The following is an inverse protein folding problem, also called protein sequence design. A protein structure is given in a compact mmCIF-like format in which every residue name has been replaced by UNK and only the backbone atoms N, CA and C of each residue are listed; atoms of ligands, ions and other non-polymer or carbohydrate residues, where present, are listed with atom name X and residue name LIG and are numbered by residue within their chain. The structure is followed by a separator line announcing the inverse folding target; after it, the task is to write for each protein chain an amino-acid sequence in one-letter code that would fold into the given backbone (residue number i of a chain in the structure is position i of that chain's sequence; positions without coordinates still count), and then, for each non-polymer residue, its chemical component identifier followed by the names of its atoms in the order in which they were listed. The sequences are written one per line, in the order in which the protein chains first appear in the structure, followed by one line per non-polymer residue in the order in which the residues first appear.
data_IF_180822511064
#
_entry.id   IF_180822511064
#
_cell.length_a   1.000
_cell.length_b   1.000
_cell.length_c   1.000
_cell.angle_alpha   90.00
_cell.angle_beta   90.00
_cell.angle_gamma   90.00
#
_symmetry.space_group_name_H-M   'P 1'
#
loop_
_entity.id
_entity.type
_entity.pdbx_description
1 polymer ?
#
# COMPACT_ATOMS: atom_id res chain seq x y z
N UNK A 1 0.52 -7.37 -40.78
CA UNK A 1 -0.23 -7.97 -40.38
C UNK A 1 -0.29 -8.04 -38.46
N UNK A 2 -0.67 -6.84 -37.94
CA UNK A 2 -0.90 -6.57 -36.70
C UNK A 2 -2.17 -7.07 -36.02
N UNK A 3 -1.72 -8.43 -35.68
CA UNK A 3 -3.13 -8.95 -34.76
C UNK A 3 -3.14 -8.19 -33.21
N UNK A 4 -4.33 -6.91 -33.79
CA UNK A 4 -4.97 -6.31 -32.36
C UNK A 4 -6.27 -6.91 -31.29
N UNK A 5 -5.23 -7.68 -30.50
CA UNK A 5 -5.76 -8.26 -29.61
C UNK A 5 -7.50 -7.28 -29.01
N UNK A 6 -8.73 -7.64 -29.01
CA UNK A 6 -9.42 -6.48 -28.31
C UNK A 6 -9.37 -6.29 -27.08
N UNK A 7 -9.09 -5.22 -26.54
CA UNK A 7 -9.07 -5.32 -25.18
C UNK A 7 -10.77 -5.44 -24.65
N UNK A 8 -10.08 -6.09 -24.15
CA UNK A 8 -11.66 -6.67 -23.57
C UNK A 8 -12.36 -5.48 -22.60
N UNK A 9 -13.69 -4.89 -22.48
CA UNK A 9 -13.96 -3.58 -21.79
C UNK A 9 -13.82 -4.39 -20.05
N UNK A 10 -13.45 -3.13 -19.56
CA UNK A 10 -13.21 -3.74 -18.11
C UNK A 10 -14.39 -3.79 -17.07
N UNK A 11 -14.16 -4.34 -16.49
CA UNK A 11 -15.11 -4.87 -15.70
C UNK A 11 -15.64 -3.99 -14.58
N UNK A 12 -16.74 -4.26 -13.76
CA UNK A 12 -17.43 -3.44 -12.97
C UNK A 12 -16.98 -3.49 -11.56
N UNK A 13 -16.22 -2.47 -10.77
CA UNK A 13 -15.66 -3.24 -9.83
C UNK A 13 -16.44 -2.60 -8.61
N UNK A 14 -17.76 -1.42 -9.27
CA UNK A 14 -18.19 -0.99 -8.00
C UNK A 14 -18.41 0.39 -8.37
N UNK A 15 -19.22 0.82 -7.60
CA UNK A 15 -19.60 2.69 -6.77
C UNK A 15 -19.71 2.43 -5.25
N UNK A 16 -18.98 3.43 -4.78
CA UNK A 16 -18.43 3.85 -3.39
C UNK A 16 -18.79 5.40 -2.82
N UNK A 17 -18.95 5.43 -1.68
CA UNK A 17 -19.28 7.26 -1.46
C UNK A 17 -17.86 7.32 -0.95
N UNK A 18 -16.93 6.29 0.07
CA UNK A 18 -15.40 6.92 -0.28
C UNK A 18 -14.55 5.37 -1.15
N UNK A 19 -13.33 6.10 -1.90
CA UNK A 19 -12.50 4.86 -2.09
C UNK A 19 -11.10 5.63 -1.30
N UNK A 20 -10.46 4.90 -0.75
CA UNK A 20 -9.44 4.85 -0.10
C UNK A 20 -8.56 4.21 -0.88
N UNK A 21 -7.13 4.76 -1.33
CA UNK A 21 -5.74 4.27 -2.17
C UNK A 21 -4.72 4.13 -0.93
N UNK A 22 -4.25 2.63 -0.66
CA UNK A 22 -3.07 2.40 -0.02
C UNK A 22 -3.74 1.73 1.25
N UNK A 23 -3.20 0.59 1.71
CA UNK A 23 -3.67 0.02 3.27
C UNK A 23 -2.26 0.05 3.98
N UNK A 24 -1.55 1.39 3.95
CA UNK A 24 -0.30 1.63 5.38
C UNK A 24 -1.35 2.11 6.01
N UNK A 25 -0.32 2.79 6.86
CA UNK A 25 -0.91 3.68 8.18
C UNK A 25 -1.45 4.59 7.82
N UNK A 26 -1.70 5.78 7.05
CA UNK A 26 -2.93 6.32 6.89
C UNK A 26 -4.20 5.88 6.14
N UNK A 27 -4.14 4.65 5.17
CA UNK A 27 -5.31 4.11 4.58
C UNK A 27 -5.65 3.53 5.69
N UNK A 28 -5.12 2.42 6.47
CA UNK A 28 -5.97 2.27 7.56
C UNK A 28 -6.49 2.73 9.09
N UNK A 29 -5.84 4.29 9.18
CA UNK A 29 -6.59 5.36 10.08
C UNK A 29 -7.54 5.51 9.36
N UNK A 30 -7.51 6.07 8.10
CA UNK A 30 -8.66 6.29 6.96
C UNK A 30 -10.20 6.04 7.27
N UNK A 31 -9.91 4.49 7.09
CA UNK A 31 -10.65 3.43 7.08
C UNK A 31 -11.13 3.73 8.50
N UNK A 32 -10.97 3.40 9.61
CA UNK A 32 -11.55 3.75 10.73
C UNK A 32 -12.17 5.00 11.02
N UNK A 33 -11.74 5.92 10.63
CA UNK A 33 -12.36 7.11 10.99
C UNK A 33 -13.67 6.95 10.12
N UNK A 34 -13.89 6.74 8.89
CA UNK A 34 -14.91 6.43 7.87
C UNK A 34 -15.71 5.28 8.55
N UNK A 35 -15.03 4.32 9.17
CA UNK A 35 -16.06 3.01 9.72
C UNK A 35 -16.71 3.63 11.33
N UNK A 36 -16.24 4.47 11.96
CA UNK A 36 -16.78 5.12 13.25
C UNK A 36 -17.94 6.37 13.01
N UNK A 37 -17.31 7.14 12.22
CA UNK A 37 -17.87 8.51 11.79
C UNK A 37 -18.75 8.32 10.67
N UNK A 38 -19.40 7.51 9.54
CA UNK A 38 -19.88 7.32 8.53
C UNK A 38 -20.40 5.73 8.67
N UNK A 39 -21.02 5.06 9.60
CA UNK A 39 -20.68 3.39 9.28
C UNK A 39 -21.81 2.94 8.39
N UNK A 40 -23.16 3.83 7.51
CA UNK A 40 -23.73 3.78 6.72
C UNK A 40 -23.34 3.63 5.48
N UNK A 41 -22.01 4.31 5.35
CA UNK A 41 -21.53 4.83 4.22
C UNK A 41 -20.60 3.39 3.10
N UNK A 42 -20.66 3.35 1.90
CA UNK A 42 -20.02 2.39 1.56
C UNK A 42 -18.84 2.77 1.22
N UNK A 43 -17.32 2.28 1.35
CA UNK A 43 -16.45 2.35 1.44
C UNK A 43 -15.10 0.90 0.92
N UNK A 44 -13.73 1.72 0.12
CA UNK A 44 -13.17 0.32 0.70
C UNK A 44 -11.96 0.89 0.55
N UNK A 45 -10.74 0.02 0.87
CA UNK A 45 -9.56 0.49 0.37
C UNK A 45 -8.70 -0.14 -0.55
N UNK A 46 -8.03 0.20 -1.45
CA UNK A 46 -7.57 -0.40 -2.63
C UNK A 46 -6.16 -0.11 -1.95
N UNK A 47 -5.34 -1.46 -2.54
CA UNK A 47 -3.71 -1.98 -2.40
C UNK A 47 -3.37 -2.54 -3.37
N UNK A 48 -2.06 -1.93 -3.83
CA UNK A 48 -1.69 -2.73 -5.15
C UNK A 48 -0.68 -4.09 -4.39
N UNK A 49 -0.45 -4.38 -3.29
CA UNK A 49 0.33 -5.45 -2.72
C UNK A 49 -0.83 -6.15 -2.42
N UNK A 50 -0.43 -7.64 -1.91
CA UNK A 50 -1.27 -8.49 -1.40
C UNK A 50 -1.06 -8.48 0.25
N UNK A 51 -0.91 -7.61 0.62
CA UNK A 51 -0.52 -7.21 2.03
C UNK A 51 -0.90 -5.87 2.20
N UNK A 52 -1.05 -5.41 3.80
CA UNK A 52 -1.02 -4.41 4.50
C UNK A 52 -0.27 -3.89 5.02
N UNK A 53 0.41 -2.45 5.52
CA UNK A 53 1.50 -2.15 5.94
C UNK A 53 2.04 -0.91 5.32
N UNK A 54 1.91 -0.81 4.34
CA UNK A 54 3.18 -0.01 2.89
C UNK A 54 4.22 0.00 2.64
N UNK A 55 4.77 0.91 3.65
CA UNK A 55 6.26 0.87 3.95
C UNK A 55 6.96 -0.15 4.80
N UNK A 56 6.09 -0.59 5.54
CA UNK A 56 6.37 -1.57 6.75
C UNK A 56 6.14 -3.02 6.25
N UNK A 57 5.03 -3.17 4.60
CA UNK A 57 5.02 -4.39 4.34
C UNK A 57 6.30 -4.63 3.01
N UNK A 58 6.45 -3.30 2.27
CA UNK A 58 7.51 -4.01 1.50
C UNK A 58 9.19 -4.13 1.72
N UNK A 59 9.47 -2.85 2.94
CA UNK A 59 10.77 -3.27 3.20
C UNK A 59 10.90 -4.49 4.94
N UNK A 60 11.85 -5.33 4.04
CA UNK A 60 12.05 -6.71 4.94
C UNK A 60 13.15 -6.81 5.39
N UNK A 61 14.09 -6.26 4.94
CA UNK A 61 15.86 -6.50 5.14
C UNK A 61 15.65 -6.54 6.74
N UNK A 62 16.54 -7.33 7.05
CA UNK A 62 16.99 -7.41 8.54
C UNK A 62 17.71 -5.73 9.54
N UNK A 63 16.70 -5.94 10.49
CA UNK A 63 16.34 -4.71 11.59
C UNK A 63 15.47 -3.41 10.84
N UNK A 64 14.83 -3.70 9.72
CA UNK A 64 13.64 -2.86 9.12
C UNK A 64 13.19 -2.40 10.43
N UNK A 65 13.19 -0.55 10.86
CA UNK A 65 12.29 -0.54 11.93
C UNK A 65 11.95 0.99 11.62
N UNK A 66 11.44 2.01 12.12
CA UNK A 66 11.19 3.15 12.01
C UNK A 66 11.85 3.98 12.71
N UNK A 67 12.34 5.32 12.44
CA UNK A 67 13.48 6.26 12.50
C UNK A 67 12.55 7.45 13.97
N UNK A 68 11.12 6.96 13.80
CA UNK A 68 10.15 7.96 14.79
C UNK A 68 9.76 6.75 15.89
N UNK A 69 9.62 7.90 16.87
CA UNK A 69 8.85 7.03 17.89
C UNK A 69 7.66 6.67 17.33
N UNK A 70 6.99 5.63 18.11
CA UNK A 70 5.90 4.95 17.91
C UNK A 70 4.61 5.69 18.87
N UNK A 71 4.67 6.46 19.46
CA UNK A 71 3.89 7.33 20.85
C UNK A 71 3.14 8.23 19.92
N UNK A 72 3.98 9.05 18.93
CA UNK A 72 3.91 10.23 18.30
C UNK A 72 3.34 9.62 16.75
N UNK A 73 4.08 8.50 16.47
CA UNK A 73 3.87 8.26 15.15
C UNK A 73 2.21 7.12 14.87
N UNK A 74 1.66 6.23 16.02
CA UNK A 74 0.82 5.73 16.57
C UNK A 74 -0.74 6.61 16.12
N UNK A 75 -2.06 6.02 16.44
CA UNK A 75 -2.97 6.28 16.28
C UNK A 75 -3.22 6.85 17.59
N UNK A 76 -3.78 8.13 17.49
CA UNK A 76 -4.67 8.52 18.78
C UNK A 76 -5.59 7.61 19.48
N UNK A 77 -6.11 7.20 18.60
CA UNK A 77 -7.08 5.98 19.13
C UNK A 77 -6.67 4.49 19.64
N UNK A 78 -5.83 4.36 19.24
CA UNK A 78 -4.77 2.82 19.40
C UNK A 78 -3.39 3.73 20.05
N UNK A 79 -3.63 3.71 21.39
CA UNK A 79 -2.02 3.89 21.91
C UNK A 79 -1.14 3.31 21.42
N UNK A 80 -0.06 3.59 20.80
CA UNK A 80 1.21 2.02 21.04
C UNK A 80 1.45 2.28 22.76
N UNK A 81 1.85 1.03 23.21
CA UNK A 81 2.25 0.27 23.75
C UNK A 81 3.65 -0.42 24.12
N UNK A 82 4.48 -0.34 22.81
CA UNK A 82 5.69 -1.22 22.89
C UNK A 82 6.83 -0.39 22.95
N UNK A 83 8.37 -0.65 22.24
CA UNK A 83 9.37 0.28 22.04
C UNK A 83 8.95 1.55 21.67
N UNK A 84 9.70 2.78 22.21
CA UNK A 84 9.80 3.66 21.49
C UNK A 84 10.07 3.67 19.96
N UNK A 85 10.94 2.53 19.42
CA UNK A 85 11.32 3.01 18.57
C UNK A 85 11.09 1.42 17.96
N UNK A 86 9.95 1.11 16.83
CA UNK A 86 9.43 -0.13 16.86
C UNK A 86 9.82 -0.80 15.15
N UNK A 87 10.25 -2.31 15.34
CA UNK A 87 10.49 -2.75 13.86
C UNK A 87 9.40 -2.68 13.38
N UNK A 88 9.61 -3.10 11.88
CA UNK A 88 8.87 -3.15 11.02
C UNK A 88 7.43 -4.46 11.58
N UNK A 89 7.68 -5.75 11.87
CA UNK A 89 7.13 -6.93 12.19
C UNK A 89 5.88 -6.05 13.44
N UNK A 90 6.78 -5.18 14.13
CA UNK A 90 6.07 -4.87 15.24
C UNK A 90 4.42 -3.67 14.91
N UNK A 91 5.39 -3.05 13.93
CA UNK A 91 4.37 -1.73 13.36
C UNK A 91 2.85 -2.34 12.72
N UNK A 92 3.30 -3.56 11.59
CA UNK A 92 2.43 -4.20 10.91
C UNK A 92 1.60 -5.40 11.90
N UNK A 93 1.88 -5.78 12.52
CA UNK A 93 1.04 -6.43 13.96
C UNK A 93 0.27 -5.47 14.59
N UNK A 94 0.65 -4.23 14.95
CA UNK A 94 -0.36 -3.38 15.23
C UNK A 94 -0.93 -2.81 14.62
N UNK A 95 -0.96 -2.18 13.04
CA UNK A 95 -2.11 -2.14 12.36
C UNK A 95 -2.76 -3.15 12.11
N UNK A 96 -2.75 -4.63 12.13
CA UNK A 96 -3.20 -5.87 12.17
C UNK A 96 -4.46 -5.65 13.07
N UNK A 97 -3.88 -5.64 14.19
CA UNK A 97 -4.78 -5.78 15.16
C UNK A 97 -5.54 -4.29 15.13
N UNK A 98 -5.58 -3.07 14.32
CA UNK A 98 -6.94 -2.13 14.16
C UNK A 98 -7.93 -2.78 13.04
N UNK A 99 -6.89 -3.46 12.38
CA UNK A 99 -7.87 -3.70 11.18
C UNK A 99 -8.86 -4.95 12.03
N UNK A 100 -7.99 -5.50 12.79
CA UNK A 100 -9.16 -7.16 13.04
C UNK A 100 -10.24 -6.47 14.54
N UNK A 101 -9.66 -5.16 15.16
CA UNK A 101 -10.75 -5.13 16.78
C UNK A 101 -11.63 -4.11 15.89
N UNK A 102 -11.47 -3.70 14.56
CA UNK A 102 -13.00 -2.47 14.10
C UNK A 102 -12.90 -3.60 12.66
N UNK A 103 -13.36 -4.76 12.66
CA UNK A 103 -13.59 -5.82 10.98
C UNK A 103 -13.80 -4.92 9.86
N UNK A 104 -12.40 -4.40 9.92
CA UNK A 104 -11.80 -3.37 8.93
C UNK A 104 -11.40 -4.48 7.31
N UNK A 105 -11.15 -5.92 7.50
CA UNK A 105 -10.84 -6.66 6.98
C UNK A 105 -11.59 -6.70 5.51
N UNK A 106 -13.19 -6.74 5.21
CA UNK A 106 -13.63 -7.08 4.46
C UNK A 106 -13.98 -5.60 3.81
N UNK A 107 -13.11 -4.50 4.06
CA UNK A 107 -13.19 -3.54 3.17
C UNK A 107 -12.40 -3.12 2.62
N UNK A 108 -10.85 -3.84 3.03
CA UNK A 108 -9.67 -3.78 2.10
C UNK A 108 -9.12 -4.74 0.37
N UNK A 109 -9.75 -4.30 0.10
CA UNK A 109 -9.13 -5.45 -1.38
C UNK A 109 -7.78 -5.11 -1.59
N UNK A 110 -6.94 -6.23 -1.22
CA UNK A 110 -5.28 -6.60 -1.92
C UNK A 110 -5.11 -6.64 -3.62
N UNK A 111 -4.70 -6.25 -4.45
CA UNK A 111 -3.82 -6.60 -5.66
C UNK A 111 -4.75 -6.19 -6.30
N UNK A 112 -5.03 -4.63 -5.54
CA UNK A 112 -5.85 -3.69 -6.61
C UNK A 112 -5.25 -2.37 -7.01
N UNK A 113 -4.21 -2.46 -8.16
CA UNK A 113 -3.58 -1.41 -8.28
C UNK A 113 -4.20 0.32 -9.14
N UNK A 114 -4.70 1.21 -8.51
CA UNK A 114 -5.15 1.94 -9.56
C UNK A 114 -4.29 2.83 -10.15
N UNK A 115 -4.53 2.68 -11.60
CA UNK A 115 -4.06 3.01 -12.99
C UNK A 115 -4.24 4.70 -12.97
N UNK A 116 -5.27 4.95 -13.09
CA UNK A 116 -5.95 6.21 -13.20
C UNK A 116 -7.44 6.31 -12.20
N UNK A 117 -7.28 7.99 -12.34
CA UNK A 117 -8.22 8.56 -11.69
C UNK A 117 -9.05 9.19 -12.05
N UNK A 118 -9.84 10.24 -12.93
CA UNK A 118 -10.61 10.79 -13.46
C UNK A 118 -11.54 11.70 -13.00
N UNK A 119 -11.52 12.86 -12.84
CA UNK A 119 -12.79 13.76 -12.02
C UNK A 119 -13.95 13.93 -13.04
N UNK A 120 -15.39 13.72 -13.06
CA UNK A 120 -16.23 14.49 -13.91
C UNK A 120 -17.09 15.72 -13.05
N UNK A 121 -16.77 16.83 -13.04
CA UNK A 121 -17.81 18.01 -12.34
C UNK A 121 -19.01 17.72 -12.71
N UNK A 122 -19.37 17.14 -14.07
CA UNK A 122 -20.68 17.06 -14.87
C UNK A 122 -21.18 15.72 -13.61
N UNK A 123 -21.17 14.81 -13.34
CA UNK A 123 -21.74 13.52 -13.34
C UNK A 123 -21.10 13.84 -11.39
N UNK A 124 -20.02 14.55 -10.54
CA UNK A 124 -19.85 15.05 -9.20
C UNK A 124 -18.82 13.89 -8.71
N UNK A 125 -18.32 13.07 -9.69
CA UNK A 125 -17.34 11.59 -9.10
C UNK A 125 -16.67 11.37 -9.81
N UNK A 126 -15.41 10.54 -8.99
CA UNK A 126 -14.75 9.93 -9.75
C UNK A 126 -14.58 8.34 -10.60
N UNK A 127 -13.86 8.17 -11.09
CA UNK A 127 -13.99 7.38 -11.99
C UNK A 127 -12.56 6.98 -12.19
N UNK A 128 -12.24 5.35 -11.41
CA UNK A 128 -10.94 4.72 -11.19
C UNK A 128 -11.03 3.34 -12.42
N UNK A 129 -9.75 3.42 -13.09
CA UNK A 129 -9.46 2.27 -13.87
C UNK A 129 -8.14 1.79 -12.74
N UNK A 130 -8.82 -0.04 -12.57
CA UNK A 130 -7.94 -0.46 -11.40
C UNK A 130 -7.33 -1.91 -11.80
N UNK A 131 -5.98 -2.01 -12.10
CA UNK A 131 -5.34 -3.26 -12.79
C UNK A 131 -5.67 -4.29 -11.54
N UNK A 132 -5.68 -5.76 -11.52
CA UNK A 132 -5.35 -6.75 -10.76
C UNK A 132 -4.60 -7.04 -10.87
N UNK A 133 -3.47 -6.98 -9.97
CA UNK A 133 -2.02 -7.40 -9.95
C UNK A 133 -1.69 -8.56 -10.32
N UNK A 134 -2.89 -9.81 -9.66
CA UNK A 134 -3.17 -11.47 -10.10
C UNK A 134 -3.46 -12.28 -11.48
N UNK A 135 -4.39 -11.25 -11.82
CA UNK A 135 -5.05 -11.65 -12.83
C UNK A 135 -4.86 -11.04 -14.17
N UNK A 136 -4.41 -9.88 -13.98
CA UNK A 136 -4.17 -8.46 -14.93
C UNK A 136 -5.17 -7.83 -15.53
N UNK A 137 -6.48 -8.65 -14.78
CA UNK A 137 -8.34 -7.65 -15.03
C UNK A 137 -7.91 -6.44 -14.44
N UNK A 138 -8.41 -5.20 -15.40
CA UNK A 138 -9.14 -4.23 -15.37
C UNK A 138 -10.39 -4.25 -14.55
N UNK A 139 -10.63 -3.75 -13.65
CA UNK A 139 -11.95 -2.89 -13.13
C UNK A 139 -12.50 -1.44 -13.25
N UNK A 140 -13.29 -1.25 -13.21
CA UNK A 140 -13.72 0.34 -13.29
C UNK A 140 -14.31 0.30 -11.89
N UNK A 141 -14.03 1.11 -11.19
CA UNK A 141 -14.99 1.53 -9.79
C UNK A 141 -15.18 3.37 -10.14
N UNK A 142 -16.22 3.75 -9.40
CA UNK A 142 -16.15 5.22 -9.66
C UNK A 142 -16.67 5.42 -7.94
N UNK A 143 -16.26 6.73 -7.44
CA UNK A 143 -16.67 7.27 -6.35
C UNK A 143 -16.78 8.54 -5.97
N UNK A 144 -17.75 9.53 -5.10
CA UNK A 144 -18.08 10.31 -4.76
C UNK A 144 -16.89 11.22 -4.32
N UNK A 145 -15.72 10.46 -3.35
CA UNK A 145 -14.85 11.22 -2.23
C UNK A 145 -13.28 9.87 -2.60
N UNK A 146 -12.17 10.49 -3.12
CA UNK A 146 -11.13 9.83 -3.40
C UNK A 146 -9.98 10.10 -1.97
N UNK A 147 -9.97 9.44 -1.56
CA UNK A 147 -8.78 9.58 -0.42
C UNK A 147 -7.30 8.70 -0.86
N UNK A 148 -6.47 9.85 -1.24
CA UNK A 148 -5.19 9.54 -1.40
C UNK A 148 -4.38 8.80 -0.49
N UNK A 149 -4.11 7.97 -0.16
CA UNK A 149 -2.67 7.25 0.99
C UNK A 149 -2.03 6.67 0.53
N UNK A 150 -1.61 6.33 -0.71
CA UNK A 150 -0.58 6.03 -1.51
C UNK A 150 1.21 5.84 -1.00
N UNK A 151 1.46 7.32 0.06
CA UNK A 151 2.62 6.78 0.41
C UNK A 151 3.37 8.07 -0.40
N UNK A 152 4.66 7.85 -0.34
CA UNK A 152 5.74 8.88 -1.39
C UNK A 152 6.69 8.22 -2.10
N UNK A 153 6.79 6.53 -1.26
CA UNK A 153 7.60 6.01 -2.14
C UNK A 153 7.22 5.04 -3.34
N UNK A 154 8.15 5.01 -4.69
CA UNK A 154 7.22 3.80 -5.19
C UNK A 154 8.05 2.57 -5.34
N UNK A 155 6.88 2.10 -5.15
CA UNK A 155 6.73 0.64 -4.59
C UNK A 155 7.37 -0.43 -5.32
N UNK A 156 7.57 0.11 -6.99
CA UNK A 156 7.39 -0.51 -7.96
C UNK A 156 8.66 -0.65 -8.40
N UNK A 157 9.56 0.79 -7.88
CA UNK A 157 10.87 0.65 -8.47
C UNK A 157 11.44 1.52 -7.38
N UNK A 158 12.85 1.16 -6.49
CA UNK A 158 13.72 1.96 -5.96
C UNK A 158 14.43 2.66 -6.05
N UNK A 159 14.98 4.32 -5.76
CA UNK A 159 16.17 4.96 -6.43
C UNK A 159 16.92 4.13 -5.89
N UNK A 160 18.12 4.18 -7.25
CA UNK A 160 19.47 3.47 -7.14
C UNK A 160 20.15 4.58 -7.55
N UNK A 161 21.02 5.49 -6.68
CA UNK A 161 21.84 6.34 -7.81
C UNK A 161 23.18 6.06 -8.26
N UNK A 162 23.31 6.32 -9.30
CA UNK A 162 24.67 6.31 -10.14
C UNK A 162 25.94 6.42 -9.86
N UNK A 163 26.55 5.91 -9.23
CA UNK A 163 27.87 6.29 -8.60
C UNK A 163 28.52 5.55 -9.58
N UNK A 164 30.23 6.68 -9.67
CA UNK A 164 31.35 6.73 -10.28
C UNK A 164 31.67 5.33 -10.07
N UNK A 165 31.98 3.78 -10.57
CA UNK A 165 32.76 3.12 -9.94
C UNK A 165 31.51 1.62 -9.49
N UNK A 166 29.89 2.02 -9.52
CA UNK A 166 29.61 0.70 -8.75
C UNK A 166 29.20 -0.31 -9.78
N UNK A 167 29.71 -0.17 -11.00
CA UNK A 167 29.70 -1.01 -12.11
C UNK A 167 31.06 -2.09 -12.07
N UNK A 168 32.04 -1.52 -11.42
CA UNK A 168 33.22 -2.64 -10.92
C UNK A 168 33.39 -3.25 -9.53
N UNK A 169 32.34 -2.89 -8.64
CA UNK A 169 31.92 -3.71 -7.72
C UNK A 169 31.61 -5.10 -8.31
N UNK A 170 32.24 -6.13 -7.41
CA UNK A 170 32.25 -7.33 -7.84
C UNK A 170 31.89 -8.42 -7.00
N UNK A 171 30.91 -7.27 -5.94
CA UNK A 171 29.61 -7.92 -5.04
C UNK A 171 28.66 -7.79 -5.07
N UNK A 172 27.75 -8.03 -4.40
CA UNK A 172 26.03 -8.28 -4.89
C UNK A 172 25.59 -7.02 -4.02
N UNK A 173 25.18 -6.28 -5.41
CA UNK A 173 24.69 -4.88 -5.04
C UNK A 173 22.66 -5.47 -5.01
N UNK A 174 22.25 -4.72 -3.45
CA UNK A 174 20.91 -5.22 -3.25
C UNK A 174 20.05 -3.78 -3.06
N UNK A 175 19.29 -3.00 -2.97
CA UNK A 175 18.41 -2.22 -2.89
C UNK A 175 17.45 -3.10 -1.82
N UNK A 176 17.19 -2.27 -0.54
CA UNK A 176 16.61 -2.66 0.95
C UNK A 176 15.30 -2.75 0.13
N UNK A 177 14.75 -2.51 -0.71
CA UNK A 177 12.89 -2.32 -1.13
C UNK A 177 13.14 -3.62 -1.84
N UNK A 178 13.80 -4.37 -2.33
CA UNK A 178 14.02 -5.54 -3.21
C UNK A 178 15.04 -6.48 -2.55
N UNK A 179 14.99 -6.36 -0.88
CA UNK A 179 15.62 -7.64 -0.07
C UNK A 179 15.48 -9.03 -0.39
N UNK A 180 16.10 -9.75 -0.86
CA UNK A 180 15.92 -11.33 -0.96
C UNK A 180 16.00 -11.95 0.32
N UNK A 181 15.04 -12.60 0.59
CA UNK A 181 14.87 -13.54 1.67
C UNK A 181 16.11 -14.71 2.12
N UNK A 182 16.36 -15.19 1.20
CA UNK A 182 17.57 -16.31 1.44
C UNK A 182 19.12 -15.27 1.31
N UNK A 183 19.27 -14.13 1.38
CA UNK A 183 20.67 -13.59 1.34
C UNK A 183 20.46 -13.83 3.23
N UNK A 184 21.60 -14.58 3.03
CA UNK A 184 22.85 -14.37 4.51
C UNK A 184 23.96 -13.35 4.56
N UNK A 185 24.40 -11.92 4.95
CA UNK A 185 24.88 -11.69 5.38
C UNK A 185 25.99 -12.30 6.17
N UNK A 186 25.82 -12.75 7.14
CA UNK A 186 26.83 -13.67 8.35
C UNK A 186 27.94 -13.53 7.96
N UNK A 187 28.60 -13.07 8.68
CA UNK A 187 30.47 -13.18 8.25
C UNK A 187 30.93 -12.48 6.50
N UNK A 188 29.49 -11.77 5.94
CA UNK A 188 30.16 -11.15 4.99
C UNK A 188 30.56 -9.66 4.99
N UNK A 189 31.49 -9.27 4.70
CA UNK A 189 31.52 -7.41 4.17
C UNK A 189 30.97 -6.93 3.81
N UNK A 190 29.88 -6.01 4.73
CA UNK A 190 29.18 -5.04 3.77
C UNK A 190 29.59 -3.54 3.94
#
# INVERSE_FOLDING_TARGET
MGTSHPSASPSCGGHFDFLIVGAGISGIGAAYHLHQRFPGSRFAVLDAMDGFGGTWWTHRYPGARSDSDLYTYGYGFKPWRGRSIATADEIRAYLGEVIDENGLAPRIRYRHKVMTADWSSQEQRWTLEVARTDSGETLTFTTRFLWMCSGYYDHGQGHTPQWPGLADFEGRVVHPQHWPQDLDCAGQRV
#
